data_IF_229156652566
#
_entry.id   IF_229156652566
#
_cell.length_a   1.000
_cell.length_b   1.000
_cell.length_c   1.000
_cell.angle_alpha   90.00
_cell.angle_beta   90.00
_cell.angle_gamma   90.00
#
_symmetry.space_group_name_H-M   'P 1'
#
loop_
_entity.id
_entity.type
_entity.pdbx_description
1 polymer ?
#
# COMPACT_ATOMS: atom_id res chain seq x y z
N UNK A 1 7.12 -1.17 10.22
CA UNK A 1 8.05 0.11 11.05
C UNK A 1 9.70 -0.24 10.59
N UNK A 2 10.30 -1.42 10.64
CA UNK A 2 11.68 -1.53 9.53
C UNK A 2 11.67 -0.94 8.37
N UNK A 3 10.64 -1.34 7.51
CA UNK A 3 10.66 -1.08 6.25
C UNK A 3 10.20 -0.24 5.64
N UNK A 4 9.48 0.59 6.65
CA UNK A 4 9.32 2.31 6.12
C UNK A 4 10.95 3.43 6.71
N UNK A 5 11.49 2.85 7.25
CA UNK A 5 12.65 3.35 7.83
C UNK A 5 13.89 3.07 6.73
N UNK A 6 13.40 1.87 6.35
CA UNK A 6 14.99 1.15 5.18
C UNK A 6 14.79 1.41 3.77
N UNK A 7 13.33 1.37 3.43
CA UNK A 7 13.32 2.07 2.13
C UNK A 7 12.47 3.80 1.96
N UNK A 8 11.89 4.50 3.02
CA UNK A 8 11.42 5.70 2.71
C UNK A 8 12.13 6.83 3.89
N UNK A 9 13.29 6.34 4.54
CA UNK A 9 13.57 7.18 5.89
C UNK A 9 13.20 7.77 6.29
N UNK A 10 11.63 7.15 6.65
CA UNK A 10 10.71 8.03 7.02
C UNK A 10 10.03 7.45 9.10
N UNK A 11 10.70 7.92 9.52
CA UNK A 11 9.87 7.57 11.05
C UNK A 11 8.19 7.92 11.11
N UNK A 12 7.28 7.48 11.69
CA UNK A 12 6.13 7.55 11.88
C UNK A 12 5.30 7.09 13.26
N UNK A 13 4.41 7.69 13.48
CA UNK A 13 3.89 7.54 14.85
C UNK A 13 2.45 6.81 14.35
N UNK A 14 1.60 7.10 15.48
CA UNK A 14 0.08 6.71 15.26
C UNK A 14 -0.40 5.77 14.60
N UNK A 15 0.29 4.46 15.17
CA UNK A 15 -0.18 3.21 13.91
C UNK A 15 -1.41 2.67 14.43
N UNK A 16 -2.13 2.58 13.23
CA UNK A 16 -3.62 2.32 13.01
C UNK A 16 -4.06 1.12 12.31
N UNK A 17 -4.48 0.07 12.92
CA UNK A 17 -4.98 -1.01 11.88
C UNK A 17 -5.56 -0.46 10.92
N UNK A 18 -5.50 -0.55 9.64
CA UNK A 18 -6.89 0.23 8.48
C UNK A 18 -7.37 -1.11 8.06
N UNK A 19 -6.89 -1.98 7.71
CA UNK A 19 -7.41 -3.06 6.56
C UNK A 19 -6.31 -4.37 6.29
N UNK A 20 -6.97 -4.97 5.46
CA UNK A 20 -6.58 -6.26 5.12
C UNK A 20 -6.55 -6.40 3.21
N UNK A 21 -6.03 -6.62 2.29
CA UNK A 21 -5.87 -6.74 1.30
C UNK A 21 -5.50 -8.79 0.83
N UNK A 22 -6.10 -9.21 0.70
CA UNK A 22 -5.64 -10.78 0.07
C UNK A 22 -5.25 -10.35 -1.47
N UNK A 23 -4.19 -10.77 -1.47
CA UNK A 23 -3.73 -10.59 -3.48
C UNK A 23 -2.97 -11.56 -4.12
N UNK A 24 -3.18 -12.02 -5.21
CA UNK A 24 -3.22 -13.31 -5.59
C UNK A 24 -2.08 -12.87 -7.23
N UNK A 25 -1.18 -13.01 -7.77
CA UNK A 25 -0.70 -12.36 -8.90
C UNK A 25 0.28 -13.89 -9.22
N UNK A 26 0.99 -13.64 -10.53
CA UNK A 26 2.05 -14.64 -10.97
C UNK A 26 3.03 -13.77 -11.86
N UNK A 27 4.39 -14.02 -11.74
CA UNK A 27 5.11 -13.15 -12.44
C UNK A 27 6.09 -14.67 -13.01
N UNK A 28 7.61 -14.23 -13.25
CA UNK A 28 8.74 -14.51 -13.92
C UNK A 28 9.33 -16.05 -13.33
N UNK A 29 8.76 -15.63 -11.65
CA UNK A 29 9.04 -17.00 -10.43
C UNK A 29 7.54 -17.74 -10.40
N UNK A 30 6.40 -17.45 -10.12
CA UNK A 30 5.86 -18.20 -10.16
C UNK A 30 4.42 -17.31 -9.74
N UNK A 31 3.31 -18.32 -8.71
CA UNK A 31 2.13 -17.94 -8.12
C UNK A 31 2.36 -17.45 -7.46
N UNK A 32 1.96 -16.30 -6.82
CA UNK A 32 2.25 -15.87 -5.19
C UNK A 32 0.77 -15.17 -4.90
N UNK A 33 0.83 -15.77 -3.88
CA UNK A 33 -0.71 -15.26 -2.51
C UNK A 33 -0.19 -15.04 -1.13
N UNK A 34 -0.58 -13.75 -1.26
CA UNK A 34 -0.11 -12.74 -0.46
C UNK A 34 -1.44 -11.89 0.48
N UNK A 35 -0.68 -11.89 1.96
CA UNK A 35 -1.92 -11.47 2.67
C UNK A 35 -1.76 -9.89 3.36
N UNK A 36 -2.33 -8.45 2.40
CA UNK A 36 -1.60 -7.65 2.65
C UNK A 36 -1.90 -6.79 4.06
N UNK A 37 -1.28 -5.96 4.88
CA UNK A 37 -1.55 -5.57 5.93
C UNK A 37 -1.99 -3.95 6.05
N UNK A 38 -2.72 -2.87 5.84
CA UNK A 38 -3.12 -2.04 5.89
C UNK A 38 -2.98 -0.92 7.33
N UNK A 39 -1.98 -0.45 7.27
CA UNK A 39 -1.54 0.20 8.10
C UNK A 39 -1.37 2.01 8.25
N UNK A 40 -1.92 1.90 8.92
CA UNK A 40 -2.44 4.06 8.62
C UNK A 40 -1.34 4.30 9.86
N UNK A 41 -0.84 5.54 9.13
CA UNK A 41 0.61 5.84 9.73
C UNK A 41 0.36 7.65 9.95
N UNK A 42 1.01 8.67 10.95
CA UNK A 42 1.74 9.28 10.92
C UNK A 42 2.72 9.53 10.23
N UNK A 43 2.94 10.40 9.55
CA UNK A 43 4.76 10.72 9.18
C UNK A 43 5.06 11.53 10.59
N UNK A 44 6.32 11.93 11.29
CA UNK A 44 6.71 12.70 11.84
C UNK A 44 7.98 13.68 10.81
N UNK A 45 8.19 13.39 9.74
CA UNK A 45 9.04 13.96 8.63
C UNK A 45 8.40 14.20 7.17
N UNK A 46 9.10 14.36 6.22
CA UNK A 46 9.34 14.13 4.88
C UNK A 46 9.56 12.77 4.40
N UNK A 47 9.20 12.49 3.36
CA UNK A 47 9.60 11.14 2.48
C UNK A 47 11.14 11.14 1.83
N UNK A 48 11.67 10.16 2.42
CA UNK A 48 13.29 9.96 1.85
C UNK A 48 13.09 8.81 0.44
N UNK A 49 13.97 8.78 -0.01
CA UNK A 49 13.99 7.63 -1.17
C UNK A 49 15.83 7.18 -0.76
N UNK A 50 15.80 5.84 -0.31
CA UNK A 50 16.86 5.09 0.36
C UNK A 50 17.10 4.21 -0.98
N UNK A 51 16.49 4.20 -1.67
CA UNK A 51 16.43 3.26 -2.77
C UNK A 51 17.01 3.85 -4.22
N UNK A 52 18.08 3.81 -5.40
CA UNK A 52 18.02 4.33 -6.23
C UNK A 52 16.65 4.17 -7.35
N UNK A 53 16.32 3.53 -7.06
CA UNK A 53 14.64 3.22 -8.49
C UNK A 53 13.71 3.13 -7.72
N UNK A 54 13.21 4.21 -6.52
CA UNK A 54 12.23 4.00 -5.82
C UNK A 54 12.04 5.82 -6.01
N UNK A 55 10.95 6.16 -6.17
CA UNK A 55 10.90 8.17 -5.80
C UNK A 55 9.42 8.12 -5.22
N UNK A 56 9.50 8.94 -4.55
CA UNK A 56 8.33 9.68 -3.39
C UNK A 56 7.43 10.48 -3.85
N UNK A 57 6.46 10.65 -3.52
CA UNK A 57 5.31 11.71 -3.73
C UNK A 57 4.27 11.48 -3.07
N UNK A 58 3.16 12.73 -2.47
CA UNK A 58 2.09 12.84 -1.52
C UNK A 58 1.16 12.97 -2.59
N UNK A 59 0.35 12.47 -2.20
CA UNK A 59 -1.14 12.55 -3.47
C UNK A 59 -2.47 13.01 -2.44
N UNK A 60 -3.00 13.61 -2.67
CA UNK A 60 -4.63 13.52 -1.81
C UNK A 60 -5.12 12.49 -2.23
N UNK A 61 -5.53 12.09 -1.16
CA UNK A 61 -6.74 10.72 -1.27
C UNK A 61 -7.72 11.17 -2.07
N UNK A 62 -8.47 11.64 -2.72
CA UNK A 62 -9.02 12.04 -3.95
C UNK A 62 -8.87 12.04 -5.14
N UNK A 63 -7.53 11.81 -5.06
CA UNK A 63 -6.84 11.81 -6.69
C UNK A 63 -6.84 10.00 -6.56
N UNK A 64 -6.59 9.12 -5.94
CA UNK A 64 -6.57 7.94 -5.79
C UNK A 64 -7.29 6.86 -6.72
N UNK A 65 -8.27 7.63 -7.32
CA UNK A 65 -9.03 7.34 -8.33
C UNK A 65 -9.01 7.51 -9.76
N UNK A 66 -7.55 8.13 -10.37
CA UNK A 66 -7.03 8.50 -11.18
C UNK A 66 -5.27 8.10 -11.41
N UNK A 67 -5.22 7.82 -10.33
CA UNK A 67 -3.49 6.86 -10.14
C UNK A 67 -3.59 5.47 -10.51
N UNK A 68 -2.57 4.70 -11.09
CA UNK A 68 -2.65 3.60 -10.92
C UNK A 68 -1.88 2.98 -9.53
N UNK A 69 -2.78 2.70 -8.70
CA UNK A 69 -2.31 2.17 -7.73
C UNK A 69 -2.19 0.96 -7.36
N UNK A 70 -1.42 -0.13 -6.93
CA UNK A 70 -1.15 -1.20 -6.81
C UNK A 70 -0.82 -1.90 -5.24
N UNK A 71 -1.17 -2.81 -4.93
CA UNK A 71 -1.91 -3.87 -5.70
C UNK A 71 -3.01 -3.19 -5.70
N UNK A 72 -4.45 -4.45 -6.74
CA UNK A 72 -5.65 -3.91 -6.85
C UNK A 72 -6.44 -3.98 -5.12
N UNK A 73 -7.41 -2.64 -5.07
CA UNK A 73 -8.26 -2.53 -4.16
C UNK A 73 -7.49 -2.00 -3.19
N UNK A 74 -6.56 -1.32 -3.08
CA UNK A 74 -5.36 -0.35 -2.18
C UNK A 74 -6.33 1.03 -2.28
N UNK A 75 -6.84 1.66 -3.29
CA UNK A 75 -7.89 3.02 -3.56
C UNK A 75 -8.62 2.91 -3.03
N UNK A 76 -9.82 1.73 -3.46
CA UNK A 76 -10.84 1.72 -2.91
C UNK A 76 -11.14 1.26 -1.30
N UNK A 77 -9.93 0.85 -0.96
CA UNK A 77 -9.94 0.73 0.55
C UNK A 77 -9.54 1.81 1.41
N UNK A 78 -8.84 2.91 0.64
CA UNK A 78 -8.09 4.03 1.29
C UNK A 78 -9.52 4.90 1.04
N UNK A 79 -10.13 5.16 0.11
CA UNK A 79 -11.07 5.74 0.32
C UNK A 79 -12.53 5.91 0.26
N UNK A 80 -12.86 4.47 1.00
CA UNK A 80 -14.05 3.98 1.88
C UNK A 80 -13.90 4.74 2.98
N UNK A 81 -12.59 4.53 4.31
CA UNK A 81 -12.59 5.13 5.25
C UNK A 81 -13.03 4.32 6.41
N UNK A 82 -12.04 3.50 7.70
CA UNK A 82 -12.13 2.71 8.16
C UNK A 82 -11.70 1.03 8.31
N UNK A 83 -11.66 0.55 9.65
CA UNK A 83 -11.67 -0.94 9.97
C UNK A 83 -12.73 -1.80 8.68
N UNK A 84 -11.91 -2.20 7.59
CA UNK A 84 -12.80 -2.50 6.12
C UNK A 84 -12.26 -4.29 7.02
N UNK A 85 -13.13 -5.28 6.33
CA UNK A 85 -13.04 -6.39 6.72
C UNK A 85 -13.16 -6.73 5.14
N UNK A 86 -12.00 -7.25 4.14
CA UNK A 86 -12.21 -8.08 2.96
C UNK A 86 -12.61 -7.01 1.94
N UNK A 87 -11.79 -7.04 0.71
CA UNK A 87 -12.45 -7.02 -0.41
C UNK A 87 -11.37 -8.01 -1.46
N UNK A 88 -12.32 -9.09 -2.05
CA UNK A 88 -11.59 -10.29 -2.90
C UNK A 88 -11.98 -9.75 -4.21
N UNK A 89 -11.20 -10.88 -5.39
CA UNK A 89 -11.13 -10.81 -6.62
C UNK A 89 -10.16 -9.65 -7.16
N UNK A 90 -9.00 -10.11 -8.20
CA UNK A 90 -8.54 -11.26 -8.69
C UNK A 90 -8.97 -11.54 -10.33
N UNK A 91 -8.51 -11.01 -11.21
CA UNK A 91 -7.97 -11.09 -12.22
C UNK A 91 -6.69 -11.39 -12.62
N UNK A 92 -6.10 -12.89 -12.31
CA UNK A 92 -5.44 -13.45 -13.70
C UNK A 92 -5.49 -13.13 -15.04
N UNK A 93 -4.91 -12.00 -15.45
CA UNK A 93 -5.35 -11.73 -16.68
C UNK A 93 -4.10 -11.97 -17.61
N UNK A 94 -4.43 -13.65 -18.23
CA UNK A 94 -3.98 -13.83 -19.85
C UNK A 94 -2.55 -13.50 -19.91
#
# INVERSE_FOLDING_TARGET
MRELIEEAQLEVTDLHGFGFIEHSYTDDTGSHHELNVLIQAASVGEVGAVEDHLTFRWFPVSMLSTLDVRPEGVAATLQQGGPIGRLVVGNGGT
#
